data_IF_617607015190
#
_entry.id   IF_617607015190
#
_cell.length_a   1.000
_cell.length_b   1.000
_cell.length_c   1.000
_cell.angle_alpha   90.00
_cell.angle_beta   90.00
_cell.angle_gamma   90.00
#
_symmetry.space_group_name_H-M   'P 1'
#
loop_
_entity.id
_entity.type
_entity.pdbx_description
1 polymer ?
#
# COMPACT_ATOMS: atom_id res chain seq x y z
N UNK A 1 20.42 26.64 -34.49
CA UNK A 1 20.14 26.84 -33.02
C UNK A 1 19.22 26.87 -32.05
N UNK A 2 18.62 25.72 -32.49
CA UNK A 2 17.02 25.52 -32.02
C UNK A 2 17.07 25.78 -30.27
N UNK A 3 16.86 26.74 -29.21
CA UNK A 3 16.94 27.06 -28.09
C UNK A 3 16.13 25.87 -27.26
N UNK A 4 16.78 24.76 -26.85
CA UNK A 4 15.70 24.17 -25.79
C UNK A 4 15.01 24.64 -24.89
N UNK A 5 13.68 25.31 -25.22
CA UNK A 5 12.46 26.05 -23.72
C UNK A 5 12.88 24.64 -22.69
N UNK A 6 13.14 24.85 -21.85
CA UNK A 6 13.10 24.18 -20.47
C UNK A 6 11.47 24.39 -20.14
N UNK A 7 10.92 23.98 -19.88
CA UNK A 7 9.70 23.97 -18.99
C UNK A 7 9.93 24.60 -17.96
N UNK A 8 8.84 25.31 -17.40
CA UNK A 8 9.24 26.04 -15.93
C UNK A 8 8.85 25.17 -14.63
N UNK A 9 9.85 25.00 -13.83
CA UNK A 9 9.41 24.22 -12.76
C UNK A 9 7.73 24.23 -12.07
N UNK A 10 7.81 23.39 -11.73
CA UNK A 10 6.43 23.31 -10.85
C UNK A 10 6.48 23.87 -9.63
N UNK A 11 5.30 24.70 -9.15
CA UNK A 11 5.33 25.46 -8.23
C UNK A 11 4.83 24.58 -6.87
N UNK A 12 5.13 24.71 -5.79
CA UNK A 12 4.95 24.21 -4.87
C UNK A 12 3.26 23.72 -4.70
N UNK A 13 2.41 24.68 -4.94
CA UNK A 13 1.00 24.43 -4.91
C UNK A 13 0.31 23.27 -6.35
N UNK A 14 1.30 23.53 -7.67
CA UNK A 14 0.91 22.84 -8.81
C UNK A 14 1.37 20.62 -8.05
N UNK A 15 2.65 20.92 -7.56
CA UNK A 15 2.66 19.78 -6.92
C UNK A 15 1.47 19.48 -6.12
N UNK A 16 0.82 20.00 -5.13
CA UNK A 16 0.08 19.73 -3.99
C UNK A 16 -0.88 19.35 -4.81
N UNK A 17 -1.54 20.17 -6.09
CA UNK A 17 -2.41 20.06 -7.01
C UNK A 17 -2.54 18.57 -7.44
N UNK A 18 -1.21 18.07 -8.48
CA UNK A 18 -1.39 17.14 -8.90
C UNK A 18 -1.11 15.84 -7.53
N UNK A 19 -0.33 15.80 -6.74
CA UNK A 19 -0.48 15.10 -5.60
C UNK A 19 -1.60 14.59 -5.27
N UNK A 20 -3.08 15.65 -4.76
CA UNK A 20 -4.17 15.03 -4.59
C UNK A 20 -4.78 14.58 -5.64
N UNK A 21 -4.72 15.10 -7.25
CA UNK A 21 -5.54 14.57 -8.16
C UNK A 21 -4.58 12.70 -8.22
N UNK A 22 -3.43 13.00 -7.90
CA UNK A 22 -2.98 11.34 -7.95
C UNK A 22 -3.56 10.01 -7.14
N UNK A 23 -3.76 10.96 -6.16
CA UNK A 23 -4.34 10.52 -4.87
C UNK A 23 -5.94 9.75 -5.33
N UNK A 24 -6.51 10.61 -5.84
CA UNK A 24 -7.65 10.30 -6.42
C UNK A 24 -8.15 8.95 -7.58
N UNK A 25 -7.51 9.47 -8.58
CA UNK A 25 -6.64 8.96 -9.21
C UNK A 25 -6.22 6.97 -9.16
N UNK A 26 -5.44 7.24 -8.30
CA UNK A 26 -5.30 5.90 -7.62
C UNK A 26 -6.43 5.18 -6.89
N UNK A 27 -7.46 5.70 -6.36
CA UNK A 27 -8.57 5.23 -5.96
C UNK A 27 -9.55 4.75 -7.01
N UNK A 28 -9.84 5.51 -8.15
CA UNK A 28 -10.62 5.23 -8.98
C UNK A 28 -10.32 4.30 -9.96
N UNK A 29 -8.67 4.11 -10.35
CA UNK A 29 -7.82 2.69 -10.59
C UNK A 29 -7.94 1.68 -9.84
N UNK A 30 -8.29 1.88 -8.96
CA UNK A 30 -8.03 0.47 -7.55
C UNK A 30 -9.85 0.15 -7.89
N UNK A 31 -10.82 0.94 -7.91
CA UNK A 31 -12.26 0.00 -7.95
C UNK A 31 -11.90 -0.33 -9.27
N UNK A 32 -11.74 0.23 -10.50
CA UNK A 32 -12.18 -0.24 -11.94
C UNK A 32 -11.34 -1.52 -11.88
N UNK A 33 -9.80 -1.43 -11.61
CA UNK A 33 -9.24 -2.37 -11.57
C UNK A 33 -9.56 -3.95 -11.19
N UNK A 34 -10.09 -3.61 -9.59
CA UNK A 34 -10.92 -4.63 -8.87
C UNK A 34 -11.91 -5.40 -9.22
N UNK A 35 -13.22 -4.44 -10.42
CA UNK A 35 -14.36 -4.81 -11.03
C UNK A 35 -13.73 -5.91 -11.97
N UNK A 36 -12.58 -5.11 -13.09
CA UNK A 36 -12.61 -5.37 -14.09
C UNK A 36 -11.82 -7.12 -14.14
N UNK A 37 -11.06 -7.21 -12.65
CA UNK A 37 -10.27 -8.83 -12.62
C UNK A 37 -11.46 -9.50 -11.89
N UNK A 38 -12.14 -9.00 -11.16
CA UNK A 38 -13.53 -10.07 -10.87
C UNK A 38 -14.51 -10.63 -12.18
N UNK A 39 -14.46 -9.58 -13.46
CA UNK A 39 -15.39 -9.67 -14.37
C UNK A 39 -15.05 -10.83 -15.36
N UNK A 40 -13.28 -10.24 -15.80
CA UNK A 40 -12.29 -11.42 -16.48
C UNK A 40 -11.72 -12.96 -15.75
N UNK A 41 -12.28 -12.96 -14.32
CA UNK A 41 -11.88 -13.84 -13.39
C UNK A 41 -13.53 -14.64 -13.57
N UNK A 42 -14.46 -14.58 -13.93
CA UNK A 42 -15.87 -15.12 -14.20
C UNK A 42 -16.02 -15.42 -15.23
N UNK A 43 -15.22 -14.43 -16.53
CA UNK A 43 -15.34 -15.38 -17.89
C UNK A 43 -14.64 -16.10 -18.47
N UNK A 44 -13.23 -15.58 -17.85
CA UNK A 44 -12.07 -16.76 -18.50
C UNK A 44 -11.85 -18.29 -18.13
N UNK A 45 -11.78 -18.87 -19.16
CA UNK A 45 -11.56 -20.57 -18.95
C UNK A 45 -9.84 -20.58 -18.38
N UNK A 46 -9.96 -20.96 -17.54
CA UNK A 46 -8.12 -21.76 -16.86
C UNK A 46 -7.45 -21.93 -18.07
N UNK A 47 -6.03 -21.47 -18.77
CA UNK A 47 -5.25 -21.82 -19.73
C UNK A 47 -5.74 -20.87 -20.58
N UNK A 48 -6.79 -20.19 -21.04
CA UNK A 48 -7.47 -19.40 -21.90
C UNK A 48 -6.42 -17.74 -21.44
N UNK A 49 -6.25 -17.02 -22.90
CA UNK A 49 -5.94 -15.38 -22.83
C UNK A 49 -6.07 -14.58 -23.89
N UNK A 50 -6.56 -13.39 -23.33
CA UNK A 50 -7.35 -11.98 -24.47
C UNK A 50 -5.93 -11.44 -23.99
N UNK A 51 -5.79 -11.16 -25.83
CA UNK A 51 -4.98 -9.16 -26.73
C UNK A 51 -5.82 -8.32 -25.67
N UNK A 52 -4.55 -7.91 -25.03
CA UNK A 52 -5.44 -6.24 -25.24
C UNK A 52 -4.76 -4.83 -26.37
N UNK A 53 -5.00 -4.66 -26.99
CA UNK A 53 -4.59 -3.59 -27.93
C UNK A 53 -5.57 -1.57 -27.36
N UNK A 54 -4.51 -1.13 -27.82
CA UNK A 54 -5.04 0.26 -27.71
C UNK A 54 -6.02 0.87 -28.75
N UNK A 55 -6.00 0.15 -29.57
CA UNK A 55 -6.40 0.67 -30.69
C UNK A 55 -7.06 -0.80 -31.54
N UNK A 56 -7.95 -1.34 -31.32
CA UNK A 56 -8.61 -2.95 -32.12
C UNK A 56 -8.09 -2.53 -33.53
N UNK A 57 -8.30 -1.69 -34.38
CA UNK A 57 -7.89 -1.68 -35.72
C UNK A 57 -6.26 -1.55 -35.62
N UNK A 58 -5.50 -1.30 -35.49
CA UNK A 58 -4.15 -1.73 -35.23
C UNK A 58 -3.32 -2.58 -34.19
N UNK A 59 -3.17 -3.66 -35.03
CA UNK A 59 -2.45 -4.51 -34.26
C UNK A 59 -0.70 -4.35 -33.82
N UNK A 60 -0.19 -3.08 -34.01
CA UNK A 60 1.03 -2.46 -33.54
C UNK A 60 0.90 -2.10 -32.22
N UNK A 61 -0.32 -1.47 -31.88
CA UNK A 61 -1.19 -0.77 -30.83
C UNK A 61 -1.08 -1.80 -29.72
N UNK A 62 -0.71 -3.40 -29.72
CA UNK A 62 -0.73 -4.31 -28.53
C UNK A 62 0.27 -3.70 -27.12
N UNK A 63 -0.82 -4.12 -26.29
CA UNK A 63 -0.25 -3.43 -24.85
C UNK A 63 -0.18 -4.73 -24.03
N UNK A 64 -0.56 -6.05 -23.99
CA UNK A 64 -0.41 -7.21 -23.23
C UNK A 64 -1.44 -8.40 -23.52
N UNK A 65 -1.04 -9.33 -22.63
CA UNK A 65 -2.22 -10.53 -22.79
C UNK A 65 -2.65 -10.28 -20.94
N UNK A 66 -4.00 -11.07 -21.09
CA UNK A 66 -4.76 -11.40 -19.68
C UNK A 66 -5.06 -12.94 -19.95
N UNK A 67 -4.62 -13.49 -18.82
CA UNK A 67 -4.90 -15.00 -18.70
C UNK A 67 -5.07 -15.24 -17.11
N UNK A 68 -6.02 -15.87 -17.56
CA UNK A 68 -6.19 -16.96 -16.17
C UNK A 68 -5.67 -17.97 -15.76
N UNK A 69 -4.19 -18.04 -14.88
CA UNK A 69 -3.73 -19.20 -14.53
C UNK A 69 -4.06 -20.36 -14.20
N UNK A 70 -3.66 -21.76 -13.97
CA UNK A 70 -4.13 -22.70 -13.02
C UNK A 70 -3.96 -22.46 -11.64
N UNK A 71 -4.65 -22.49 -10.48
CA UNK A 71 -4.28 -22.43 -9.22
C UNK A 71 -2.95 -23.02 -8.82
N UNK A 72 -1.92 -22.82 -8.08
CA UNK A 72 -1.06 -22.96 -7.46
C UNK A 72 -1.37 -23.94 -5.86
N UNK A 73 -1.27 -25.17 -6.24
CA UNK A 73 -1.18 -25.95 -4.56
C UNK A 73 -0.23 -25.23 -3.96
N UNK A 74 -1.01 -24.34 -2.25
CA UNK A 74 -0.13 -24.79 -1.37
C UNK A 74 -0.83 -25.18 -0.50
N UNK A 75 0.13 -25.55 0.61
CA UNK A 75 -0.17 -26.50 1.71
C UNK A 75 0.15 -24.44 2.74
N UNK A 76 -0.91 -25.09 3.60
CA UNK A 76 -0.93 -24.07 5.00
C UNK A 76 -1.07 -24.54 6.17
N UNK A 77 -0.94 -24.17 7.04
CA UNK A 77 -0.83 -24.44 8.56
C UNK A 77 -2.27 -23.83 8.82
N UNK A 78 -3.99 -25.09 8.64
CA UNK A 78 -5.11 -24.59 9.18
C UNK A 78 -5.47 -24.90 10.60
N UNK A 79 -4.19 -25.59 11.31
CA UNK A 79 -4.47 -25.04 12.77
C UNK A 79 -3.04 -25.37 13.50
N UNK A 80 -2.57 -24.52 13.86
CA UNK A 80 -1.53 -24.09 14.44
C UNK A 80 -1.11 -24.79 15.75
N UNK A 81 -2.09 -25.38 16.19
CA UNK A 81 -2.00 -25.89 17.81
C UNK A 81 -1.99 -27.16 17.58
N UNK A 82 -2.56 -27.47 16.32
CA UNK A 82 -2.88 -29.40 16.16
C UNK A 82 -1.33 -29.48 15.27
N UNK A 83 -0.85 -28.76 14.63
CA UNK A 83 0.52 -29.38 14.19
C UNK A 83 1.40 -29.03 15.44
N UNK A 84 1.18 -27.88 16.61
CA UNK A 84 2.01 -28.19 17.16
C UNK A 84 2.45 -29.23 18.19
N UNK A 85 1.22 -30.09 18.44
CA UNK A 85 1.18 -31.15 19.20
C UNK A 85 1.16 -32.22 18.51
N UNK A 86 1.26 -32.27 17.29
CA UNK A 86 1.75 -33.38 16.37
C UNK A 86 3.46 -33.13 16.21
N UNK A 87 4.10 -32.14 16.30
CA UNK A 87 5.53 -31.69 15.92
C UNK A 87 6.24 -32.32 17.65
N UNK A 88 5.35 -32.01 18.62
CA UNK A 88 6.08 -32.29 19.91
C UNK A 88 5.51 -33.66 20.37
N UNK A 89 4.91 -34.29 19.93
CA UNK A 89 4.74 -36.04 19.94
C UNK A 89 6.02 -36.53 18.58
N UNK A 90 6.28 -35.56 17.40
CA UNK A 90 6.79 -36.62 16.68
C UNK A 90 8.54 -36.08 16.43
N UNK A 91 8.31 -34.36 16.34
CA UNK A 91 9.58 -33.82 15.87
C UNK A 91 9.93 -32.86 17.11
N UNK A 92 10.22 -33.38 18.99
CA UNK A 92 10.32 -32.62 19.41
C UNK A 92 11.76 -32.00 19.52
N UNK A 93 12.44 -31.85 18.74
CA UNK A 93 13.62 -31.43 18.94
C UNK A 93 13.53 -30.08 17.88
N UNK A 94 12.36 -29.70 17.26
CA UNK A 94 11.94 -28.50 16.31
C UNK A 94 11.11 -27.61 17.21
N UNK A 95 10.85 -27.82 18.50
CA UNK A 95 10.07 -27.07 19.44
C UNK A 95 11.03 -26.40 20.04
N UNK A 96 10.33 -24.58 19.80
CA UNK A 96 11.61 -23.79 19.99
C UNK A 96 10.84 -22.71 21.61
N UNK A 97 10.96 -23.31 22.84
CA UNK A 97 9.80 -22.07 23.40
C UNK A 97 11.07 -20.77 23.83
N UNK A 98 10.38 -19.49 23.99
CA UNK A 98 11.07 -18.50 23.78
C UNK A 98 10.27 -17.35 25.04
N UNK A 99 11.18 -17.00 25.58
CA UNK A 99 10.75 -15.44 26.61
C UNK A 99 10.37 -14.28 25.84
N UNK A 100 8.79 -13.94 25.60
CA UNK A 100 8.66 -12.77 25.20
C UNK A 100 8.08 -11.94 26.79
N UNK A 101 7.61 -10.79 26.05
CA UNK A 101 7.09 -9.75 26.73
C UNK A 101 5.57 -9.62 25.74
N UNK A 102 4.56 -9.57 27.25
CA UNK A 102 3.19 -9.29 26.42
C UNK A 102 3.29 -8.06 25.89
N UNK A 103 2.57 -8.52 24.70
CA UNK A 103 2.51 -7.10 23.57
C UNK A 103 1.75 -6.03 23.93
N UNK A 104 0.38 -6.27 24.30
CA UNK A 104 -0.52 -5.08 25.27
C UNK A 104 0.18 -4.07 26.36
N UNK A 105 1.59 -4.84 27.13
CA UNK A 105 2.54 -3.99 27.72
C UNK A 105 3.52 -3.67 27.27
N UNK A 106 4.34 -3.97 26.23
CA UNK A 106 4.91 -3.47 25.71
C UNK A 106 4.59 -1.88 25.06
N UNK A 107 3.34 -1.98 24.52
CA UNK A 107 2.42 -0.81 24.29
C UNK A 107 2.45 0.05 24.83
N UNK A 108 1.74 -0.08 25.70
CA UNK A 108 1.29 0.67 27.12
C UNK A 108 3.21 1.24 27.78
N UNK A 109 3.66 0.27 27.48
CA UNK A 109 5.16 1.13 28.27
C UNK A 109 5.73 1.73 27.31
N UNK A 110 5.37 1.74 25.68
CA UNK A 110 6.24 2.51 24.92
C UNK A 110 5.54 4.31 24.81
N UNK A 111 4.07 4.10 25.04
CA UNK A 111 3.29 4.79 24.98
C UNK A 111 3.70 5.81 26.44
N UNK A 112 3.71 5.15 27.34
CA UNK A 112 4.13 5.78 28.71
C UNK A 112 5.77 6.70 28.45
N UNK A 113 6.29 5.63 27.84
CA UNK A 113 7.74 6.29 27.63
C UNK A 113 7.82 7.97 26.60
N UNK A 114 7.12 7.88 25.69
CA UNK A 114 7.00 9.08 25.07
C UNK A 114 6.15 10.07 25.64
N UNK A 115 5.09 9.64 26.77
CA UNK A 115 4.39 10.89 27.70
C UNK A 115 5.60 11.63 28.67
N UNK A 116 5.92 10.62 28.98
CA UNK A 116 6.38 10.91 30.52
C UNK A 116 7.95 10.66 30.75
N UNK A 117 8.97 10.64 29.80
CA UNK A 117 9.82 9.86 29.67
C UNK A 117 10.72 8.70 30.75
N UNK A 118 9.17 7.75 30.92
CA UNK A 118 10.16 6.60 31.84
C UNK A 118 8.13 5.68 31.49
N UNK A 119 8.11 4.82 32.82
CA UNK A 119 7.21 4.10 33.05
C UNK A 119 6.89 4.26 34.24
N UNK A 120 5.87 4.87 34.45
CA UNK A 120 4.69 5.35 35.66
C UNK A 120 4.61 3.96 36.03
N UNK A 121 4.70 3.48 37.55
CA UNK A 121 4.44 2.55 37.99
C UNK A 121 2.96 2.64 38.62
N UNK A 122 2.06 1.81 38.53
CA UNK A 122 0.46 2.20 39.07
C UNK A 122 0.67 2.38 40.54
N UNK A 123 1.52 1.10 41.54
CA UNK A 123 1.18 0.98 42.54
C UNK A 123 2.09 2.11 43.27
N UNK A 124 3.09 2.63 42.99
CA UNK A 124 3.79 3.45 43.40
C UNK A 124 3.67 4.93 43.32
N UNK A 125 3.17 5.56 42.00
CA UNK A 125 3.47 6.54 41.25
C UNK A 125 5.08 6.94 41.04
N UNK A 126 5.44 6.03 40.99
CA UNK A 126 7.34 6.42 40.84
C UNK A 126 7.39 6.65 38.87
N UNK A 127 8.27 7.25 38.52
CA UNK A 127 9.03 7.30 37.53
C UNK A 127 9.99 6.55 37.37
N UNK A 128 9.90 5.12 36.76
CA UNK A 128 10.90 4.02 36.15
C UNK A 128 11.91 4.10 34.71
N UNK A 129 13.05 4.44 34.66
CA UNK A 129 13.60 4.41 33.82
C UNK A 129 13.57 2.74 32.77
N UNK A 130 12.92 2.94 31.84
CA UNK A 130 13.12 1.92 30.77
C UNK A 130 13.87 1.28 29.96
N UNK A 131 14.87 0.70 30.46
CA UNK A 131 16.18 0.20 29.55
C UNK A 131 15.66 -0.46 28.84
N UNK A 132 16.82 0.35 27.24
CA UNK A 132 16.11 -0.68 26.31
C UNK A 132 15.34 -0.04 24.96
N UNK A 133 14.59 0.86 25.63
CA UNK A 133 13.93 2.05 25.13
C UNK A 133 14.25 3.23 24.73
N UNK A 134 14.16 3.73 23.07
CA UNK A 134 14.82 5.22 22.68
C UNK A 134 13.54 5.69 22.08
N UNK A 135 13.18 7.12 22.59
CA UNK A 135 12.23 7.82 22.12
C UNK A 135 13.11 8.16 20.44
N UNK A 136 12.74 8.14 19.57
CA UNK A 136 13.23 9.00 18.42
C UNK A 136 12.05 10.20 17.86
N UNK A 137 12.65 10.93 17.09
CA UNK A 137 12.16 11.96 16.53
C UNK A 137 11.88 11.48 14.78
N UNK A 138 11.13 11.08 14.57
CA UNK A 138 10.99 11.14 13.13
C UNK A 138 11.06 12.45 12.20
N UNK A 139 11.04 12.10 10.67
CA UNK A 139 11.28 13.23 9.98
C UNK A 139 9.44 13.29 9.56
N UNK A 140 8.56 14.85 9.44
CA UNK A 140 7.53 14.91 9.18
C UNK A 140 7.10 13.79 7.82
N UNK A 141 6.22 13.72 7.94
CA UNK A 141 5.50 13.13 7.13
C UNK A 141 4.18 13.87 6.06
N UNK A 142 4.71 14.01 5.03
CA UNK A 142 3.19 14.29 3.76
C UNK A 142 2.29 13.23 3.65
N UNK A 143 1.15 14.23 4.37
CA UNK A 143 -0.28 13.48 4.24
C UNK A 143 -1.41 14.04 3.06
N UNK A 144 -1.90 13.47 2.31
CA UNK A 144 -2.94 13.27 1.20
C UNK A 144 -4.29 13.01 1.62
N UNK A 145 -4.80 14.46 1.88
CA UNK A 145 -6.22 14.00 1.58
C UNK A 145 -7.06 14.72 0.88
N UNK A 146 -7.75 14.14 -0.19
CA UNK A 146 -8.94 14.56 -0.78
C UNK A 146 -9.98 15.43 -0.21
N UNK A 147 -10.62 16.08 -0.31
CA UNK A 147 -12.09 16.58 -0.01
C UNK A 147 -12.93 15.46 -0.45
N UNK A 148 -14.24 16.01 -0.35
CA UNK A 148 -15.84 14.82 -0.90
C UNK A 148 -15.96 15.41 -2.14
N UNK A 149 -15.75 16.44 -2.40
CA UNK A 149 -15.85 16.73 -4.24
C UNK A 149 -14.41 16.58 -5.02
N UNK A 150 -13.41 16.05 -4.36
CA UNK A 150 -12.11 16.31 -5.21
C UNK A 150 -12.33 14.56 -6.69
N UNK A 151 -13.05 14.04 -6.16
CA UNK A 151 -13.30 13.19 -6.97
C UNK A 151 -14.08 13.67 -8.52
N UNK A 152 -15.36 14.51 -8.30
CA UNK A 152 -15.56 15.23 -9.03
C UNK A 152 -15.03 15.98 -10.12
N UNK A 153 -14.12 16.90 -9.03
CA UNK A 153 -13.12 18.23 -9.75
C UNK A 153 -12.43 18.10 -10.40
N UNK A 154 -11.72 16.48 -10.10
CA UNK A 154 -10.48 16.40 -10.69
C UNK A 154 -11.06 15.54 -11.80
N UNK A 155 -12.28 14.60 -12.30
CA UNK A 155 -12.49 14.48 -13.35
C UNK A 155 -13.08 14.97 -14.31
N UNK A 156 -13.49 16.50 -14.05
CA UNK A 156 -14.04 17.53 -14.77
C UNK A 156 -12.58 17.94 -15.32
N UNK A 157 -11.64 18.23 -14.85
CA UNK A 157 -10.61 19.73 -14.86
C UNK A 157 -9.28 18.19 -15.65
N UNK A 158 -9.49 16.92 -15.52
CA UNK A 158 -8.96 15.86 -16.61
C UNK A 158 -9.97 15.80 -17.99
N UNK A 159 -10.94 15.85 -18.42
CA UNK A 159 -11.53 15.57 -19.39
C UNK A 159 -11.29 17.08 -20.17
N UNK A 160 -11.36 18.37 -19.46
CA UNK A 160 -11.38 19.21 -19.78
C UNK A 160 -9.82 19.87 -20.31
N UNK A 161 -8.93 18.70 -19.77
CA UNK A 161 -7.28 19.18 -20.09
C UNK A 161 -7.02 20.32 -19.31
N UNK A 162 -7.69 20.66 -17.84
CA UNK A 162 -7.07 21.59 -17.19
C UNK A 162 -5.91 21.53 -16.60
N UNK A 163 -6.03 19.94 -15.80
CA UNK A 163 -4.94 19.46 -14.86
C UNK A 163 -4.20 18.52 -15.92
N UNK A 164 -2.81 18.59 -15.88
CA UNK A 164 -1.95 17.73 -16.43
C UNK A 164 -1.19 17.17 -15.71
N UNK A 165 -1.29 15.79 -15.30
CA UNK A 165 -0.59 14.98 -13.71
C UNK A 165 1.01 14.41 -14.60
N UNK A 166 1.41 13.95 -15.96
CA UNK A 166 2.97 14.06 -16.34
C UNK A 166 3.28 15.01 -17.32
N UNK A 167 4.70 15.61 -17.08
CA UNK A 167 4.64 16.18 -18.26
C UNK A 167 4.73 16.09 -20.01
N UNK A 168 4.17 16.42 -20.51
CA UNK A 168 3.86 16.51 -21.84
C UNK A 168 5.20 15.82 -22.39
N UNK A 169 5.20 14.57 -22.74
CA UNK A 169 6.45 14.15 -23.62
C UNK A 169 6.60 14.64 -24.98
N UNK A 170 7.52 15.36 -25.18
CA UNK A 170 7.43 15.64 -26.40
C UNK A 170 7.64 14.26 -27.45
N UNK A 171 6.91 14.27 -28.47
CA UNK A 171 6.54 13.28 -29.71
C UNK A 171 6.84 14.11 -30.52
#
# INVERSE_FOLDING_TARGET
>A
MTATVNPPALTAHDRATRLLALRVLKDWIAVEDRKLRDEMCAELVVGERYSGLLDPADKESLLGFVQLTKARETASVVDPEALLAWVEEHCPSEVITTRSVRPAFVQALLASVKADGGWVDPETSELLEVKGVEVRTGSPTLTVKPTAEADALVAEALAARRLQLMPATAR
#
